data_IF_975170297618
#
_entry.id   IF_975170297618
#
_cell.length_a   1.000
_cell.length_b   1.000
_cell.length_c   1.000
_cell.angle_alpha   90.00
_cell.angle_beta   90.00
_cell.angle_gamma   90.00
#
_symmetry.space_group_name_H-M   'P 1'
#
loop_
_entity.id
_entity.type
_entity.pdbx_description
1 polymer ?
#
# COMPACT_ATOMS: atom_id res chain seq x y z
N UNK A 1 4.98 -8.64 -13.33
CA UNK A 1 6.14 -8.16 -14.18
C UNK A 1 6.29 -6.81 -13.19
N UNK A 2 7.52 -6.08 -13.08
CA UNK A 2 6.87 -4.80 -12.60
C UNK A 2 7.71 -3.91 -13.83
N UNK A 3 6.92 -2.63 -13.64
CA UNK A 3 6.90 -1.68 -15.33
C UNK A 3 8.56 -1.20 -15.26
N UNK A 4 8.99 -0.54 -15.98
CA UNK A 4 10.09 -0.25 -15.45
C UNK A 4 10.10 1.11 -14.69
N UNK A 5 11.23 1.16 -14.21
CA UNK A 5 11.42 2.69 -12.91
C UNK A 5 10.55 2.06 -11.78
N UNK A 6 9.91 0.88 -11.61
CA UNK A 6 9.05 0.48 -10.25
C UNK A 6 9.69 -0.15 -9.43
N UNK A 7 9.99 0.00 -8.20
CA UNK A 7 10.37 -1.22 -7.65
C UNK A 7 9.31 -1.48 -6.24
N UNK A 8 9.63 -2.54 -5.62
CA UNK A 8 8.79 -3.08 -4.01
C UNK A 8 9.16 -2.21 -3.48
N UNK A 9 8.52 -1.59 -2.75
CA UNK A 9 8.50 -0.67 -1.21
C UNK A 9 8.19 -1.68 0.01
N UNK A 10 8.49 -1.59 0.61
CA UNK A 10 8.03 -1.71 2.32
C UNK A 10 7.43 -1.10 3.47
N UNK A 11 6.60 -0.93 3.89
CA UNK A 11 5.95 -0.40 5.04
C UNK A 11 6.84 -0.95 6.44
N UNK A 12 7.47 -0.11 6.86
CA UNK A 12 7.80 -0.39 8.13
C UNK A 12 7.33 -0.71 9.32
N UNK A 13 7.58 -1.44 10.67
CA UNK A 13 7.08 -1.51 11.81
C UNK A 13 6.28 0.06 11.68
N UNK A 14 5.01 0.15 12.25
CA UNK A 14 4.41 1.61 13.23
C UNK A 14 4.33 2.89 12.01
N UNK A 15 4.86 2.47 10.88
CA UNK A 15 4.31 3.85 9.89
C UNK A 15 3.41 3.48 9.26
N UNK A 16 2.72 4.69 9.31
CA UNK A 16 1.54 5.19 8.13
C UNK A 16 1.69 5.35 6.62
N UNK A 17 1.57 4.45 5.82
CA UNK A 17 0.94 4.37 4.46
C UNK A 17 0.03 5.34 4.43
N UNK A 18 -0.27 6.09 3.14
CA UNK A 18 -1.56 6.37 2.37
C UNK A 18 -1.36 5.88 0.93
N UNK A 19 -2.44 5.11 1.00
CA UNK A 19 -2.73 4.35 -0.03
C UNK A 19 -3.54 5.16 -1.52
N UNK A 20 -3.46 5.71 -2.52
CA UNK A 20 -4.14 6.31 -3.39
C UNK A 20 -5.08 5.69 -4.25
N UNK A 21 -6.00 5.45 -3.87
CA UNK A 21 -6.91 4.86 -4.77
C UNK A 21 -7.18 5.51 -5.89
N UNK A 22 -8.42 4.94 -6.65
CA UNK A 22 -9.09 5.20 -8.08
C UNK A 22 -9.46 7.25 -8.01
N UNK A 23 -10.05 7.45 -6.60
CA UNK A 23 -10.63 8.32 -6.80
C UNK A 23 -9.94 9.81 -6.29
N UNK A 24 -8.69 9.43 -5.80
CA UNK A 24 -7.50 10.52 -6.00
C UNK A 24 -7.53 11.26 -6.83
N UNK A 25 -7.59 12.51 -6.69
CA UNK A 25 -7.17 13.66 -7.52
C UNK A 25 -5.77 13.17 -8.74
N UNK A 26 -5.80 13.03 -10.07
CA UNK A 26 -4.60 13.05 -10.25
C UNK A 26 -4.03 11.38 -10.71
N UNK A 27 -4.93 10.63 -10.17
CA UNK A 27 -4.26 9.50 -9.88
C UNK A 27 -4.78 8.00 -10.42
N UNK A 28 -5.69 8.46 -12.15
CA UNK A 28 -5.83 7.35 -12.95
C UNK A 28 -4.65 6.65 -13.26
N UNK A 29 -5.02 5.13 -13.19
CA UNK A 29 -4.14 4.17 -13.29
C UNK A 29 -3.04 4.29 -12.93
N UNK A 30 -2.70 4.93 -12.14
CA UNK A 30 -1.48 5.01 -11.21
C UNK A 30 -1.79 4.28 -9.76
N UNK A 31 -2.50 3.50 -9.72
CA UNK A 31 -2.87 2.85 -8.15
C UNK A 31 -1.77 1.87 -7.91
N UNK A 32 -1.58 1.81 -6.20
CA UNK A 32 -0.51 1.15 -5.84
C UNK A 32 -1.18 -0.20 -5.77
N UNK A 33 -0.51 -1.55 -6.45
CA UNK A 33 -1.04 -3.01 -5.89
C UNK A 33 0.33 -3.05 -4.82
N UNK A 34 -0.90 -3.28 -3.97
CA UNK A 34 0.20 -3.89 -2.84
C UNK A 34 -0.12 -6.02 -2.13
N UNK A 35 0.41 -6.21 -1.35
CA UNK A 35 0.18 -7.54 -1.00
C UNK A 35 1.03 -7.32 0.54
N UNK A 36 0.35 -8.17 1.71
CA UNK A 36 1.02 -8.89 2.83
C UNK A 36 2.04 -9.75 2.51
N UNK A 37 3.32 -9.67 3.57
CA UNK A 37 4.20 -10.49 3.42
C UNK A 37 3.89 -11.62 4.69
N UNK A 38 4.53 -12.49 4.27
CA UNK A 38 3.79 -13.40 5.33
C UNK A 38 4.82 -13.15 6.64
N UNK A 39 4.35 -13.45 7.86
CA UNK A 39 4.32 -13.08 9.10
C UNK A 39 5.65 -14.01 9.78
N UNK A 40 6.52 -13.58 10.27
CA UNK A 40 6.77 -14.50 10.79
C UNK A 40 7.00 -14.78 12.24
N UNK A 41 6.74 -13.54 13.01
CA UNK A 41 6.48 -13.63 13.81
C UNK A 41 5.19 -12.64 14.73
N UNK A 42 4.24 -13.26 14.73
CA UNK A 42 2.97 -13.03 15.26
C UNK A 42 2.63 -12.87 16.65
N UNK A 43 1.55 -11.63 16.82
CA UNK A 43 0.67 -11.05 15.83
C UNK A 43 1.14 -10.10 15.44
N UNK A 44 0.80 -9.73 14.01
CA UNK A 44 0.95 -8.47 12.96
C UNK A 44 -0.48 -8.25 12.81
N UNK A 45 -0.53 -6.69 13.02
CA UNK A 45 -1.92 -5.86 13.03
C UNK A 45 -1.65 -4.89 11.99
N UNK A 46 -2.44 -4.65 11.24
CA UNK A 46 -2.85 -3.81 10.77
C UNK A 46 -4.17 -2.81 10.36
N UNK A 47 -4.24 -1.55 10.79
CA UNK A 47 -5.15 -0.97 10.49
C UNK A 47 -5.09 -0.03 9.29
N UNK A 48 -6.33 -0.64 8.61
CA UNK A 48 -6.49 0.73 7.53
C UNK A 48 -7.75 0.92 7.38
N UNK A 49 -8.13 2.51 6.98
CA UNK A 49 -8.92 3.55 7.38
C UNK A 49 -9.41 3.69 5.74
N UNK A 50 -10.61 4.05 5.01
CA UNK A 50 -10.63 4.56 4.02
C UNK A 50 -11.63 5.45 4.01
N UNK A 51 -11.71 6.53 3.54
CA UNK A 51 -12.46 8.07 3.57
C UNK A 51 -13.05 7.24 2.45
N UNK A 52 -14.43 7.65 2.75
CA UNK A 52 -15.33 7.39 1.43
C UNK A 52 -15.23 9.10 0.65
N UNK A 53 -14.36 8.84 -0.21
CA UNK A 53 -14.27 10.66 -1.11
C UNK A 53 -15.66 10.44 -2.20
#
# INVERSE_FOLDING_TARGET
MLRPDHCIESIPLYAVALLKGSLWQDNTGRGIVHRSPAVSSPPRVLAAFDAAW
#
